data_IF_343543066812
#
_entry.id   IF_343543066812
#
_cell.length_a   1.000
_cell.length_b   1.000
_cell.length_c   1.000
_cell.angle_alpha   90.00
_cell.angle_beta   90.00
_cell.angle_gamma   90.00
#
_symmetry.space_group_name_H-M   'P 1'
#
loop_
_entity.id
_entity.type
_entity.pdbx_description
1 polymer ?
#
# COMPACT_ATOMS: atom_id res chain seq x y z
N UNK A 1 5.31 -17.13 -0.64
CA UNK A 1 4.18 -16.63 0.19
C UNK A 1 4.73 -15.42 1.07
N UNK A 2 4.76 -14.69 0.82
CA UNK A 2 4.93 -13.35 2.07
C UNK A 2 4.15 -13.68 2.98
N UNK A 3 5.00 -14.24 4.73
CA UNK A 3 4.07 -15.03 5.99
C UNK A 3 4.22 -13.30 6.58
N UNK A 4 4.00 -12.16 6.01
CA UNK A 4 3.82 -10.94 6.72
C UNK A 4 2.38 -10.65 7.22
N UNK A 5 2.27 -10.61 8.70
CA UNK A 5 0.93 -9.98 8.73
C UNK A 5 -0.05 -9.29 8.21
N UNK A 6 0.79 -8.66 7.63
CA UNK A 6 0.05 -6.79 7.46
C UNK A 6 -0.68 -7.43 5.52
N UNK A 7 0.38 -8.32 4.89
CA UNK A 7 0.01 -8.52 3.59
C UNK A 7 -0.88 -9.40 3.46
N UNK A 8 -1.06 -10.52 5.03
CA UNK A 8 -2.19 -11.58 4.79
C UNK A 8 -3.83 -10.71 5.08
N UNK A 9 -3.39 -9.44 6.09
CA UNK A 9 -5.06 -8.96 6.94
C UNK A 9 -5.24 -8.29 5.26
N UNK A 10 -4.48 -7.65 4.36
CA UNK A 10 -4.79 -7.11 3.17
C UNK A 10 -5.40 -7.59 2.09
N UNK A 11 -4.87 -9.34 1.85
CA UNK A 11 -5.24 -9.74 0.94
C UNK A 11 -7.13 -10.59 1.33
N UNK A 12 -6.88 -10.65 2.73
CA UNK A 12 -8.59 -10.93 2.95
C UNK A 12 -9.30 -9.94 2.78
N UNK A 13 -8.90 -8.62 2.83
CA UNK A 13 -9.75 -7.52 2.18
C UNK A 13 -10.21 -7.33 0.98
N UNK A 14 -9.51 -8.73 -0.03
CA UNK A 14 -10.14 -8.46 -1.60
C UNK A 14 -10.41 -9.60 -1.76
N UNK A 15 -11.58 -10.16 -2.56
CA UNK A 15 -12.21 -10.78 -2.69
C UNK A 15 -11.78 -11.87 -4.18
N UNK A 16 -11.36 -10.86 -5.19
CA UNK A 16 -10.59 -11.23 -6.44
C UNK A 16 -9.09 -11.31 -6.46
N UNK A 17 -8.65 -12.40 -6.84
CA UNK A 17 -7.32 -12.64 -7.17
C UNK A 17 -6.73 -12.04 -8.52
N UNK A 18 -7.40 -11.33 -9.23
CA UNK A 18 -6.91 -10.68 -10.24
C UNK A 18 -6.45 -9.39 -9.34
N UNK A 19 -7.58 -8.91 -8.57
CA UNK A 19 -7.37 -7.28 -7.72
C UNK A 19 -6.06 -7.96 -7.32
N UNK A 20 -6.02 -9.02 -6.26
CA UNK A 20 -4.86 -9.03 -5.07
C UNK A 20 -3.39 -8.98 -6.19
N UNK A 21 -3.31 -9.97 -7.13
CA UNK A 21 -1.97 -9.80 -7.61
C UNK A 21 -1.71 -8.46 -8.17
N UNK A 22 -2.87 -7.42 -8.95
CA UNK A 22 -2.53 -5.83 -9.20
C UNK A 22 -2.19 -5.12 -7.83
N UNK A 23 -2.77 -5.08 -6.82
CA UNK A 23 -2.85 -4.55 -6.04
C UNK A 23 -1.28 -4.80 -5.09
N UNK A 24 -1.13 -5.81 -5.00
CA UNK A 24 -0.01 -6.64 -4.43
C UNK A 24 1.61 -5.95 -5.05
N UNK A 25 1.35 -5.80 -6.60
CA UNK A 25 2.48 -5.47 -7.17
C UNK A 25 2.32 -3.83 -7.11
N UNK A 26 1.53 -2.76 -6.91
CA UNK A 26 1.33 -1.77 -6.54
C UNK A 26 2.34 -1.11 -5.01
N UNK A 27 1.64 -2.13 -4.32
CA UNK A 27 2.29 -2.24 -2.74
C UNK A 27 4.35 -2.40 -2.99
N UNK A 28 4.68 -3.70 -3.98
CA UNK A 28 5.67 -3.93 -4.19
C UNK A 28 6.49 -2.87 -4.69
N UNK A 29 5.79 -2.39 -6.02
CA UNK A 29 6.78 -0.78 -5.98
C UNK A 29 6.57 0.68 -5.31
N UNK A 30 5.93 0.37 -4.40
CA UNK A 30 5.80 1.53 -3.26
C UNK A 30 6.88 1.29 -2.57
N UNK A 31 7.00 0.23 -1.89
CA UNK A 31 7.95 -0.80 -1.14
C UNK A 31 9.31 -0.37 -1.64
N UNK A 32 9.80 -1.01 -3.11
CA UNK A 32 11.05 -0.75 -3.58
C UNK A 32 11.67 0.58 -3.45
N UNK A 33 10.31 1.41 -4.44
CA UNK A 33 10.43 3.21 -4.38
C UNK A 33 11.33 3.97 -2.93
N UNK A 34 10.71 3.56 -1.72
CA UNK A 34 11.10 3.87 -0.48
C UNK A 34 12.56 2.78 -0.18
N UNK A 35 12.96 2.03 -0.56
CA UNK A 35 13.80 0.88 -0.15
C UNK A 35 13.37 0.11 1.20
N UNK A 36 12.33 0.16 1.49
CA UNK A 36 11.52 -0.54 2.33
C UNK A 36 11.86 -1.90 2.39
N UNK A 37 12.11 -2.69 4.00
CA UNK A 37 12.81 -4.15 3.64
C UNK A 37 11.37 -5.10 3.28
N UNK A 38 10.97 -4.75 4.36
CA UNK A 38 9.16 -5.52 4.54
C UNK A 38 7.73 -4.57 4.68
N UNK A 39 6.73 -5.08 4.33
CA UNK A 39 5.34 -4.67 4.87
C UNK A 39 5.38 -4.21 5.93
N UNK A 40 5.05 -5.02 6.99
CA UNK A 40 5.03 -4.65 8.27
C UNK A 40 5.73 -3.21 8.81
N UNK A 41 6.56 -3.33 8.63
CA UNK A 41 7.43 -2.09 8.79
C UNK A 41 6.69 -0.85 8.36
N UNK A 42 5.94 -0.97 7.26
CA UNK A 42 5.39 0.04 6.64
C UNK A 42 3.85 0.82 7.35
N UNK A 43 3.31 -0.15 8.27
CA UNK A 43 1.85 -0.16 8.91
C UNK A 43 2.23 0.40 10.41
N UNK A 44 3.62 0.81 10.92
CA UNK A 44 4.30 0.97 12.08
C UNK A 44 4.65 2.65 11.81
N UNK A 45 5.11 2.91 10.79
CA UNK A 45 4.94 4.52 10.21
C UNK A 45 3.80 5.39 11.26
N UNK A 46 4.40 6.34 11.12
CA UNK A 46 3.66 7.70 11.58
C UNK A 46 2.94 7.84 10.74
N UNK A 47 1.61 8.43 10.53
CA UNK A 47 0.64 9.02 9.80
C UNK A 47 0.44 9.60 9.15
N UNK A 48 1.47 10.72 9.05
CA UNK A 48 1.55 12.04 8.96
C UNK A 48 2.73 11.79 8.09
N UNK A 49 4.13 10.38 8.17
CA UNK A 49 4.71 10.83 7.40
C UNK A 49 4.61 9.55 6.31
N UNK A 50 3.81 8.52 6.65
CA UNK A 50 2.87 8.09 5.30
C UNK A 50 2.48 8.70 4.81
N UNK A 51 1.34 9.66 4.64
CA UNK A 51 1.09 10.83 3.83
C UNK A 51 2.15 11.28 2.98
N UNK A 52 2.33 11.70 3.58
CA UNK A 52 3.99 12.18 2.64
C UNK A 52 4.55 11.52 1.47
N UNK A 53 4.78 10.61 2.59
CA UNK A 53 5.63 9.31 1.14
C UNK A 53 4.47 9.04 0.30
N UNK A 54 3.09 8.71 0.45
CA UNK A 54 2.18 8.44 -1.13
C UNK A 54 1.97 9.89 -1.59
N UNK A 55 2.07 11.28 -1.11
CA UNK A 55 2.09 12.15 -1.95
C UNK A 55 2.99 12.60 -2.89
N UNK A 56 4.89 12.20 -2.04
CA UNK A 56 5.54 12.47 -2.58
C UNK A 56 5.83 11.31 -4.40
N UNK A 57 5.37 9.88 -3.79
CA UNK A 57 5.16 8.67 -4.40
C UNK A 57 4.31 9.32 -5.56
N UNK A 58 3.47 9.67 -5.71
CA UNK A 58 2.38 9.61 -6.61
C UNK A 58 2.63 11.28 -7.62
N UNK A 59 3.40 12.50 -6.87
CA UNK A 59 3.89 12.87 -7.58
C UNK A 59 4.61 12.62 -8.41
N UNK A 60 5.89 11.84 -7.73
CA UNK A 60 6.99 11.18 -8.97
C UNK A 60 6.73 10.72 -10.12
N UNK A 61 5.15 10.08 -10.08
CA UNK A 61 4.80 9.22 -10.90
C UNK A 61 3.69 9.86 -11.70
N UNK A 62 3.53 11.19 -11.44
CA UNK A 62 2.99 11.85 -12.14
C UNK A 62 3.57 12.28 -13.92
N UNK A 63 2.93 12.54 -14.73
CA UNK A 63 3.06 12.81 -16.08
C UNK A 63 4.43 11.22 -17.08
N UNK A 64 4.31 10.41 -15.80
CA UNK A 64 5.20 9.13 -16.59
C UNK A 64 4.01 7.75 -16.53
N UNK A 65 2.82 7.73 -16.02
CA UNK A 65 1.83 6.84 -16.50
C UNK A 65 0.57 7.23 -16.22
N UNK A 66 -0.23 6.69 -17.02
CA UNK A 66 -1.81 7.34 -17.25
C UNK A 66 -2.37 7.42 -15.66
N UNK A 67 -3.86 8.27 -15.77
CA UNK A 67 -4.14 8.53 -14.41
C UNK A 67 -5.04 7.38 -13.61
N UNK A 68 -5.70 6.57 -14.58
CA UNK A 68 -6.16 5.46 -14.16
C UNK A 68 -5.40 4.61 -13.25
N UNK A 69 -3.69 4.56 -14.02
CA UNK A 69 -2.83 3.90 -13.21
C UNK A 69 -2.23 4.25 -11.98
N UNK A 70 -2.21 5.68 -11.71
CA UNK A 70 -1.91 6.57 -10.67
C UNK A 70 -3.42 6.69 -9.64
N UNK A 71 -4.69 6.38 -10.11
CA UNK A 71 -6.11 5.95 -9.07
C UNK A 71 -5.50 4.61 -8.80
N UNK A 72 -5.36 3.71 -9.53
CA UNK A 72 -5.00 2.64 -8.99
C UNK A 72 -3.95 2.30 -7.72
N UNK A 73 -2.95 3.12 -8.18
CA UNK A 73 -1.82 3.15 -6.44
C UNK A 73 -2.01 3.58 -5.76
N UNK A 74 -3.28 4.65 -6.02
CA UNK A 74 -3.62 5.44 -4.94
C UNK A 74 -4.59 4.54 -3.76
N UNK A 75 -5.49 3.38 -4.60
CA UNK A 75 -6.35 2.59 -4.27
C UNK A 75 -5.82 1.28 -3.23
N UNK A 76 -5.08 0.58 -3.94
CA UNK A 76 -3.92 -0.44 -3.53
C UNK A 76 -3.78 0.31 -2.17
N UNK A 77 -2.36 1.44 -1.78
CA UNK A 77 -2.18 2.03 -0.92
C UNK A 77 -3.15 2.05 0.20
N UNK A 78 -3.90 3.06 -0.19
CA UNK A 78 -5.24 3.02 1.32
C UNK A 78 -5.96 2.11 0.98
N UNK A 79 -5.86 1.27 0.54
CA UNK A 79 -6.32 -0.35 1.12
C UNK A 79 -5.47 -0.73 2.18
N UNK A 80 -4.64 -1.05 1.48
CA UNK A 80 -3.36 -1.17 2.88
C UNK A 80 -3.45 -1.22 3.71
N UNK A 81 -3.28 0.47 4.02
CA UNK A 81 -3.03 1.35 5.46
C UNK A 81 -4.24 1.12 6.02
N UNK A 82 -5.48 1.46 5.42
CA UNK A 82 -6.73 1.10 6.11
C UNK A 82 -7.05 -0.21 6.90
N UNK A 83 -7.08 -0.96 5.83
CA UNK A 83 -7.02 -2.45 6.55
C UNK A 83 -5.74 -2.90 7.51
N UNK A 84 -5.07 -2.54 7.85
CA UNK A 84 -3.93 -2.36 8.70
C UNK A 84 -3.93 -1.70 10.15
N UNK A 85 -4.65 0.17 9.60
CA UNK A 85 -4.50 0.56 10.96
C UNK A 85 -5.99 0.33 11.72
N UNK A 86 -6.76 -0.36 11.32
CA UNK A 86 -7.52 -1.00 11.86
C UNK A 86 -7.94 -1.75 13.49
N UNK A 87 -6.05 -2.39 13.19
CA UNK A 87 -6.15 -3.49 14.46
C UNK A 87 -5.60 -2.28 15.49
N UNK A 88 -4.77 -1.05 15.21
CA UNK A 88 -4.91 0.11 16.32
C UNK A 88 -5.82 0.78 17.12
N UNK A 89 -7.10 0.63 16.00
CA UNK A 89 -8.12 1.37 16.51
C UNK A 89 -9.56 0.50 17.49
N UNK A 90 -8.78 -0.32 18.31
CA UNK A 90 -9.42 -1.31 19.48
C UNK A 90 -8.46 -0.65 20.99
N UNK A 91 -9.20 0.38 21.19
CA UNK A 91 -8.95 0.59 22.68
C UNK A 91 -9.99 1.51 22.87
#
# INVERSE_FOLDING_TARGET
>A
MTSQRSIIIFNHAISSEATKKCYLNELKRFKEFYKIRDYDSLTTMDPKKLQMMIEDYIMQRKGKVERSSLSHSLSALDLFFSMNDVILKSN
#
